data_IF_271818291848
#
_entry.id   IF_271818291848
#
_cell.length_a   1.000
_cell.length_b   1.000
_cell.length_c   1.000
_cell.angle_alpha   90.00
_cell.angle_beta   90.00
_cell.angle_gamma   90.00
#
_symmetry.space_group_name_H-M   'P 1'
#
loop_
_entity.id
_entity.type
_entity.pdbx_description
1 polymer ?
#
# COMPACT_ATOMS: atom_id res chain seq x y z
N UNK A 1 19.22 12.01 -14.62
CA UNK A 1 20.13 11.35 -14.05
C UNK A 1 20.46 9.96 -14.49
N UNK A 2 21.01 9.00 -14.80
CA UNK A 2 20.68 7.62 -14.69
C UNK A 2 22.05 7.14 -13.75
N UNK A 3 21.64 6.46 -13.44
CA UNK A 3 22.54 5.06 -12.19
C UNK A 3 22.91 3.73 -12.43
N UNK A 4 23.54 3.34 -12.65
CA UNK A 4 23.70 1.91 -12.51
C UNK A 4 24.04 1.04 -11.27
N UNK A 5 23.27 0.35 -10.64
CA UNK A 5 23.52 -0.49 -9.36
C UNK A 5 23.86 -2.18 -9.52
N UNK A 6 24.64 -2.62 -8.77
CA UNK A 6 25.18 -4.15 -9.41
C UNK A 6 24.55 -4.53 -7.56
N UNK A 7 23.83 -6.18 -7.37
CA UNK A 7 23.74 -6.52 -6.67
C UNK A 7 24.33 -8.20 -7.10
N UNK A 8 24.92 -8.98 -5.88
CA UNK A 8 25.02 -10.23 -5.86
C UNK A 8 24.75 -10.66 -6.54
N UNK A 9 23.99 -10.75 -7.73
CA UNK A 9 22.69 -11.31 -8.85
C UNK A 9 23.11 -10.67 -9.69
N UNK A 10 23.34 -10.63 -10.49
CA UNK A 10 23.56 -10.55 -12.22
C UNK A 10 22.36 -9.78 -12.57
N UNK A 11 21.81 -8.67 -11.67
CA UNK A 11 20.45 -7.80 -12.26
C UNK A 11 20.60 -6.30 -12.24
N UNK A 12 21.20 -5.81 -13.16
CA UNK A 12 21.59 -4.37 -13.88
C UNK A 12 20.06 -3.42 -13.32
N UNK A 13 20.02 -2.69 -12.47
CA UNK A 13 18.75 -1.75 -12.50
C UNK A 13 19.21 -0.79 -12.57
N UNK A 14 18.39 -0.11 -13.88
CA UNK A 14 18.99 1.35 -14.00
C UNK A 14 17.73 2.02 -13.58
N UNK A 15 17.94 2.93 -12.51
CA UNK A 15 16.71 4.02 -12.41
C UNK A 15 17.17 5.27 -12.99
N UNK A 16 16.31 5.88 -13.03
CA UNK A 16 15.98 7.17 -13.98
C UNK A 16 14.95 8.36 -13.16
N UNK A 17 15.29 8.94 -12.71
CA UNK A 17 14.89 10.62 -11.94
C UNK A 17 15.37 11.35 -12.11
N UNK A 18 14.41 12.37 -12.19
CA UNK A 18 14.75 14.16 -12.32
C UNK A 18 14.98 14.84 -11.10
N UNK A 19 14.71 14.48 -9.88
CA UNK A 19 14.64 15.02 -8.92
C UNK A 19 15.82 14.41 -7.85
N UNK A 20 15.63 12.80 -7.97
CA UNK A 20 16.99 12.02 -7.05
C UNK A 20 17.80 11.63 -7.53
N UNK A 21 19.26 11.94 -7.36
CA UNK A 21 20.56 11.79 -7.73
C UNK A 21 21.20 10.72 -6.89
N UNK A 22 22.51 10.48 -7.32
CA UNK A 22 23.26 9.23 -6.46
C UNK A 22 23.79 9.48 -5.38
N UNK A 23 24.08 10.70 -5.19
CA UNK A 23 24.20 11.08 -3.92
C UNK A 23 23.29 11.77 -2.98
N UNK A 24 23.30 11.85 -1.82
CA UNK A 24 24.43 10.79 -1.05
C UNK A 24 24.13 9.10 -1.09
N UNK A 25 25.29 8.88 -1.23
CA UNK A 25 25.53 7.52 -1.21
C UNK A 25 25.14 6.71 0.65
N UNK A 26 24.14 6.11 0.88
CA UNK A 26 23.67 5.71 2.43
C UNK A 26 24.31 4.08 2.15
N UNK A 27 24.75 4.19 3.51
CA UNK A 27 24.76 2.61 4.37
C UNK A 27 23.48 2.24 4.88
N UNK A 28 23.19 0.97 4.68
CA UNK A 28 22.07 0.28 4.77
C UNK A 28 22.52 -1.08 5.34
N UNK A 29 22.06 -1.59 6.85
CA UNK A 29 22.14 -2.91 6.93
C UNK A 29 21.16 -3.94 5.88
N UNK A 30 21.73 -4.83 5.43
CA UNK A 30 20.81 -5.67 4.84
C UNK A 30 21.03 -7.25 4.97
N UNK A 31 20.07 -8.31 5.13
CA UNK A 31 20.02 -9.59 5.36
C UNK A 31 20.85 -10.30 4.43
N UNK A 32 22.02 -10.83 4.95
CA UNK A 32 22.54 -11.86 3.86
C UNK A 32 22.04 -12.95 3.96
N UNK A 33 21.39 -14.11 3.32
CA UNK A 33 20.81 -15.25 3.34
C UNK A 33 21.59 -16.21 3.16
N UNK A 34 22.95 -16.42 2.83
CA UNK A 34 23.95 -17.40 2.72
C UNK A 34 24.73 -17.11 4.00
N UNK A 35 25.11 -16.00 4.56
CA UNK A 35 25.63 -15.69 5.65
C UNK A 35 24.63 -15.86 6.94
N UNK A 36 23.50 -15.93 6.59
CA UNK A 36 22.19 -15.56 8.09
C UNK A 36 23.37 -14.36 8.74
N UNK A 37 23.68 -13.74 8.48
CA UNK A 37 23.88 -12.18 8.96
C UNK A 37 23.39 -10.95 8.59
N UNK A 38 23.44 -9.69 9.28
CA UNK A 38 23.33 -7.97 8.50
C UNK A 38 24.66 -8.26 8.30
N UNK A 39 24.81 -7.69 6.51
CA UNK A 39 25.57 -6.95 5.87
C UNK A 39 25.73 -5.81 5.65
N UNK A 40 26.29 -4.56 6.03
CA UNK A 40 26.59 -3.53 5.90
C UNK A 40 26.49 -3.03 4.18
N UNK A 41 25.92 -2.50 3.52
CA UNK A 41 25.36 -2.39 2.26
C UNK A 41 25.40 -0.77 1.78
N UNK A 42 26.42 -0.42 0.81
CA UNK A 42 25.76 0.88 0.24
C UNK A 42 24.98 0.79 -0.69
N UNK A 43 24.13 1.97 -0.48
CA UNK A 43 22.72 2.05 -1.44
C UNK A 43 23.26 3.43 -1.74
N UNK A 44 22.70 3.84 -3.32
CA UNK A 44 22.73 5.19 -4.16
C UNK A 44 20.83 5.54 -3.77
N UNK A 45 21.07 7.03 -3.25
CA UNK A 45 20.02 8.02 -2.41
C UNK A 45 18.89 7.42 -3.28
N UNK A 46 18.91 7.65 -4.78
CA UNK A 46 18.03 7.50 -5.54
C UNK A 46 17.13 5.76 -5.37
N UNK A 47 17.82 5.08 -5.18
CA UNK A 47 17.27 3.43 -4.83
C UNK A 47 16.81 3.85 -3.07
N UNK A 48 17.09 4.42 -2.54
CA UNK A 48 17.00 5.21 -1.14
C UNK A 48 14.58 5.62 -1.41
N UNK A 49 14.85 6.58 -2.75
CA UNK A 49 13.87 7.46 -2.83
C UNK A 49 12.81 5.75 -3.81
N UNK A 50 13.26 5.34 -4.27
CA UNK A 50 12.28 4.50 -5.28
C UNK A 50 11.83 3.78 -4.14
N UNK A 51 12.40 2.64 -3.34
CA UNK A 51 11.86 1.77 -2.53
C UNK A 51 10.93 2.25 -1.49
N UNK A 52 11.03 3.84 -1.12
CA UNK A 52 10.17 4.63 -0.32
C UNK A 52 9.47 4.46 -1.02
N UNK A 53 8.67 5.39 -1.81
CA UNK A 53 7.55 4.90 -3.11
C UNK A 53 6.73 4.30 -3.49
N UNK A 54 7.47 2.84 -3.78
CA UNK A 54 7.47 1.62 -4.32
C UNK A 54 6.21 0.99 -3.19
N UNK A 55 6.36 0.81 -2.56
CA UNK A 55 5.27 0.28 -1.67
C UNK A 55 3.73 0.51 -1.42
N UNK A 56 3.47 1.76 -2.11
CA UNK A 56 2.17 2.05 -2.20
C UNK A 56 1.23 1.74 -3.16
N UNK A 57 1.44 0.85 -4.42
CA UNK A 57 0.93 -0.13 -4.90
C UNK A 57 0.84 -1.43 -4.31
N UNK A 58 2.22 -2.05 -3.74
CA UNK A 58 2.51 -3.29 -3.41
C UNK A 58 0.71 -3.52 -1.57
N UNK A 59 1.04 -2.49 -1.32
CA UNK A 59 -0.28 -1.85 -0.21
C UNK A 59 -1.41 -2.39 -0.73
N UNK A 60 -2.03 -1.83 -1.63
CA UNK A 60 -3.28 -1.88 -2.31
C UNK A 60 -3.70 -3.08 -2.85
N UNK A 61 -2.30 -3.56 -3.72
CA UNK A 61 -2.71 -4.91 -4.40
C UNK A 61 -2.97 -6.05 -3.20
N UNK A 62 -1.95 -6.00 -1.70
CA UNK A 62 -2.50 -6.72 -0.59
C UNK A 62 -3.84 -6.37 -0.16
N UNK A 63 -4.52 -5.18 -0.11
CA UNK A 63 -5.71 -4.96 0.35
C UNK A 63 -6.39 -5.56 -0.60
N UNK A 64 -6.00 -5.86 -1.58
CA UNK A 64 -7.18 -6.07 -2.94
C UNK A 64 -7.38 -7.52 -2.88
N UNK A 65 -6.29 -8.32 -2.69
CA UNK A 65 -5.76 -9.91 -2.40
C UNK A 65 -6.59 -10.36 -1.68
N UNK A 66 -6.74 -9.58 -0.22
CA UNK A 66 -7.83 -9.97 0.75
C UNK A 66 -8.62 -10.18 0.61
N UNK A 67 -9.76 -9.52 -0.25
CA UNK A 67 -10.86 -9.52 -0.58
C UNK A 67 -11.25 -9.65 -2.10
N UNK A 68 -10.82 -10.46 -2.71
CA UNK A 68 -11.35 -11.06 -3.56
C UNK A 68 -12.92 -11.31 -3.25
N UNK A 69 -13.86 -10.66 -4.04
CA UNK A 69 -14.99 -10.19 -4.06
C UNK A 69 -15.32 -11.95 -5.03
N UNK A 70 -16.18 -12.68 -4.31
CA UNK A 70 -16.57 -14.51 -4.59
C UNK A 70 -17.62 -14.46 -5.98
N UNK A 71 -17.84 -13.36 -6.62
CA UNK A 71 -19.50 -13.10 -7.40
C UNK A 71 -18.13 -13.78 -8.98
N UNK A 72 -18.91 -15.04 -9.05
CA UNK A 72 -18.64 -14.96 -10.90
C UNK A 72 -19.43 -14.67 -11.84
N UNK A 73 -18.86 -13.63 -12.21
CA UNK A 73 -19.89 -13.09 -12.85
C UNK A 73 -19.07 -13.18 -14.27
N UNK A 74 -19.28 -13.41 -15.95
CA UNK A 74 -18.79 -14.02 -16.88
C UNK A 74 -18.61 -12.33 -17.47
N UNK A 75 -19.19 -10.86 -16.95
CA UNK A 75 -18.92 -9.51 -17.59
C UNK A 75 -17.98 -9.09 -16.74
N UNK A 76 -16.87 -9.05 -17.45
CA UNK A 76 -15.47 -7.90 -16.86
C UNK A 76 -15.70 -6.78 -16.03
N UNK A 77 -16.64 -5.85 -16.15
CA UNK A 77 -17.07 -4.32 -15.91
C UNK A 77 -17.65 -5.01 -14.49
N UNK A 78 -18.24 -5.78 -14.05
CA UNK A 78 -19.13 -6.19 -12.63
C UNK A 78 -17.55 -6.03 -11.98
N UNK A 79 -16.40 -6.67 -11.80
CA UNK A 79 -14.88 -7.05 -11.50
C UNK A 79 -14.20 -5.27 -10.82
N UNK A 80 -15.23 -4.53 -12.09
CA UNK A 80 -13.91 -3.14 -12.34
C UNK A 80 -14.76 -2.54 -11.03
N UNK A 81 -16.37 -2.30 -11.30
CA UNK A 81 -17.00 -1.34 -10.38
C UNK A 81 -17.00 -2.10 -8.85
N UNK A 82 -17.17 -3.56 -8.99
CA UNK A 82 -16.85 -4.12 -7.15
C UNK A 82 -15.62 -3.42 -6.59
N UNK A 83 -14.45 -3.71 -7.79
CA UNK A 83 -12.96 -3.19 -7.08
C UNK A 83 -12.94 -1.65 -6.72
N UNK A 84 -13.73 -0.71 -7.57
CA UNK A 84 -13.82 0.58 -7.09
C UNK A 84 -14.31 0.74 -5.95
N UNK A 85 -15.33 0.34 -5.63
CA UNK A 85 -16.07 0.41 -4.31
C UNK A 85 -15.05 0.05 -3.14
N UNK A 86 -14.99 -1.24 -3.55
CA UNK A 86 -13.39 -1.82 -2.07
C UNK A 86 -12.29 -0.83 -2.22
N UNK A 87 -12.04 -0.30 -2.81
CA UNK A 87 -11.12 1.13 -3.37
C UNK A 87 -11.59 1.99 -2.36
N UNK A 88 -12.49 2.55 -2.43
CA UNK A 88 -12.93 3.65 -1.59
C UNK A 88 -13.39 3.53 -0.76
N UNK A 89 -13.92 1.84 0.27
CA UNK A 89 -13.94 1.84 1.43
C UNK A 89 -12.71 1.69 1.61
N UNK A 90 -11.74 1.35 1.80
CA UNK A 90 -10.36 1.18 1.65
C UNK A 90 -9.62 2.46 1.81
N UNK A 91 -10.03 3.65 0.97
CA UNK A 91 -9.14 5.16 1.42
C UNK A 91 -10.24 5.36 2.06
N UNK A 92 -11.56 5.50 2.32
CA UNK A 92 -12.00 6.15 3.44
C UNK A 92 -11.43 5.76 4.63
N UNK A 93 -11.52 4.02 4.66
CA UNK A 93 -10.63 3.72 6.03
C UNK A 93 -9.15 4.59 6.53
N UNK A 94 -8.29 4.50 5.24
CA UNK A 94 -7.07 5.53 5.45
C UNK A 94 -6.91 6.56 6.10
N UNK A 95 -8.06 7.18 5.32
CA UNK A 95 -8.42 8.57 5.31
C UNK A 95 -9.00 8.87 7.51
N UNK A 96 -9.99 8.00 7.75
CA UNK A 96 -10.03 8.07 9.05
C UNK A 96 -9.01 7.60 10.04
N UNK A 97 -8.15 6.84 9.88
CA UNK A 97 -7.18 6.73 10.46
C UNK A 97 -6.57 7.70 10.49
N UNK A 98 -6.41 8.44 9.47
CA UNK A 98 -4.94 9.79 9.56
C UNK A 98 -5.83 10.70 10.31
N UNK A 99 -7.40 11.20 10.45
CA UNK A 99 -7.99 12.48 11.44
C UNK A 99 -7.55 11.91 12.63
N UNK A 100 -8.27 10.16 12.81
CA UNK A 100 -7.80 9.81 14.48
C UNK A 100 -6.73 9.97 14.78
N UNK A 101 -5.59 10.16 14.24
CA UNK A 101 -3.79 10.47 14.56
C UNK A 101 -4.11 11.94 14.86
N UNK A 102 -4.00 12.94 13.52
CA UNK A 102 -4.37 14.24 13.89
C UNK A 102 -4.74 14.55 15.00
N UNK A 103 -6.18 13.86 15.46
CA UNK A 103 -7.01 14.68 16.56
C UNK A 103 -6.19 13.76 17.97
N UNK A 104 -5.14 13.34 17.80
CA UNK A 104 -4.65 12.39 18.83
C UNK A 104 -5.78 11.48 19.76
N UNK A 105 -6.74 10.52 19.17
CA UNK A 105 -7.06 9.58 20.01
C UNK A 105 -6.75 8.58 19.88
N UNK A 106 -7.28 7.83 21.31
CA UNK A 106 -6.59 7.00 21.87
C UNK A 106 -6.21 5.50 20.94
N UNK A 107 -5.46 5.14 20.63
CA UNK A 107 -5.12 3.94 19.58
C UNK A 107 -6.51 2.58 20.04
N UNK A 108 -7.08 2.56 21.27
CA UNK A 108 -8.29 2.02 21.55
C UNK A 108 -9.60 1.85 20.94
N UNK A 109 -10.05 3.50 20.74
CA UNK A 109 -11.17 4.01 19.96
C UNK A 109 -11.03 4.09 18.27
N UNK A 110 -9.76 3.71 17.84
CA UNK A 110 -9.93 3.67 16.76
C UNK A 110 -10.30 2.55 15.92
N UNK A 111 -11.15 2.34 15.43
CA UNK A 111 -11.83 0.83 14.89
C UNK A 111 -11.45 0.09 14.20
N UNK A 112 -10.83 -0.61 14.26
CA UNK A 112 -10.51 -1.50 13.17
C UNK A 112 -11.44 -1.96 11.71
N UNK A 113 -10.55 -2.17 10.62
CA UNK A 113 -11.08 -1.84 9.54
C UNK A 113 -12.82 -3.06 9.04
N UNK A 114 -13.00 -3.44 9.77
CA UNK A 114 -14.12 -4.69 10.16
C UNK A 114 -14.99 -3.81 10.45
N UNK A 115 -14.69 -3.51 11.72
CA UNK A 115 -15.73 -2.49 12.59
C UNK A 115 -16.37 -1.13 12.15
N UNK A 116 -15.51 -0.46 11.13
CA UNK A 116 -15.60 0.41 10.70
C UNK A 116 -16.53 0.33 9.22
N UNK A 117 -16.34 -0.94 8.49
CA UNK A 117 -17.16 -1.87 7.61
C UNK A 117 -18.53 -1.88 8.06
N UNK A 118 -18.45 -2.44 8.76
CA UNK A 118 -19.93 -2.81 9.88
C UNK A 118 -20.92 -1.82 10.11
N UNK A 119 -19.74 -0.34 10.56
CA UNK A 119 -20.63 0.79 11.06
C UNK A 119 -21.04 1.71 9.64
N UNK A 120 -20.41 1.38 8.89
CA UNK A 120 -20.69 1.87 7.22
C UNK A 120 -21.84 1.73 6.81
N UNK A 121 -22.08 0.52 6.91
CA UNK A 121 -23.44 -0.66 6.70
C UNK A 121 -24.47 -0.25 7.43
N UNK A 122 -24.31 -0.17 8.84
CA UNK A 122 -25.38 0.13 9.49
C UNK A 122 -25.97 1.22 9.72
N UNK A 123 -24.88 2.34 9.29
CA UNK A 123 -25.28 3.87 9.39
C UNK A 123 -25.66 4.38 8.09
N UNK A 124 -26.28 3.23 6.74
CA UNK A 124 -26.53 3.54 5.43
C UNK A 124 -28.00 2.02 5.97
N UNK A 125 -28.72 2.47 6.88
CA UNK A 125 -30.34 1.24 7.01
C UNK A 125 -31.14 1.62 6.10
N UNK A 126 -30.79 1.55 4.55
CA UNK A 126 -31.81 1.16 3.59
C UNK A 126 -33.53 2.77 3.41
N UNK A 127 -32.76 3.06 2.61
CA UNK A 127 -33.98 3.96 1.76
C UNK A 127 -35.02 3.04 1.03
N UNK A 128 -35.28 2.05 1.50
CA UNK A 128 -35.86 0.58 0.86
C UNK A 128 -37.02 0.72 1.36
N UNK A 129 -37.43 1.38 2.25
CA UNK A 129 -39.24 1.55 2.96
C UNK A 129 -40.06 2.69 2.50
N UNK A 130 -39.50 3.31 0.76
CA UNK A 130 -40.76 4.11 0.20
C UNK A 130 -41.27 3.92 -1.02
N UNK A 131 -41.31 2.63 -1.27
CA UNK A 131 -42.42 1.81 -2.30
C UNK A 131 -43.79 0.33 -1.80
N UNK A 132 -44.27 1.26 -1.02
CA UNK A 132 -45.63 0.38 -0.65
C UNK A 132 -46.59 0.99 -1.15
#
# INVERSE_FOLDING_TARGET
MSLRWNQRTVTLICLVSSFAGPDPVQKIQRWDKANKTYVEVERPYIVGTYNKCMGGVDLLDSFTAKYKFPMKSRRWYVYIFWHTIILAVINAWLLYKRECKALKMPKQEILNRRQFQADLILSHPGEHNLIR
#
